data_IF_640083615553
#
_entry.id   IF_640083615553
#
_cell.length_a   1.000
_cell.length_b   1.000
_cell.length_c   1.000
_cell.angle_alpha   90.00
_cell.angle_beta   90.00
_cell.angle_gamma   90.00
#
_symmetry.space_group_name_H-M   'P 1'
#
loop_
_entity.id
_entity.type
_entity.pdbx_description
1 polymer ?
#
# COMPACT_ATOMS: atom_id res chain seq x y z
N UNK A 1 36.50 -9.15 14.69
CA UNK A 1 35.16 -9.42 13.91
C UNK A 1 35.31 -7.86 13.31
N UNK A 2 35.21 -7.51 12.52
CA UNK A 2 34.93 -6.42 11.71
C UNK A 2 33.40 -5.98 11.62
N UNK A 3 32.63 -5.46 12.88
CA UNK A 3 31.66 -4.65 12.01
C UNK A 3 31.21 -4.11 10.73
N UNK A 4 30.44 -5.29 9.76
CA UNK A 4 30.03 -4.70 8.46
C UNK A 4 28.60 -3.31 8.88
N UNK A 5 29.44 -2.41 8.50
CA UNK A 5 28.42 -0.89 8.10
C UNK A 5 28.11 -0.87 6.95
N UNK A 6 26.86 -1.98 7.15
CA UNK A 6 25.86 -1.32 5.55
C UNK A 6 25.29 0.05 5.73
N UNK A 7 25.98 0.35 4.27
CA UNK A 7 25.28 2.13 4.37
C UNK A 7 23.96 1.53 3.16
N UNK A 8 23.24 2.92 3.07
CA UNK A 8 22.64 2.68 1.99
C UNK A 8 22.38 2.10 0.83
N UNK A 9 23.85 2.58 -0.12
CA UNK A 9 23.79 1.79 -1.29
C UNK A 9 24.11 0.09 -1.16
N UNK A 10 24.52 -0.45 -0.16
CA UNK A 10 24.08 -1.39 0.01
C UNK A 10 23.10 -2.16 0.75
N UNK A 11 21.91 -1.39 1.01
CA UNK A 11 20.36 -1.79 1.18
C UNK A 11 19.97 -2.02 -0.46
N UNK A 12 21.03 -0.43 -1.33
CA UNK A 12 19.90 -0.85 -2.40
C UNK A 12 19.97 -1.82 -3.66
N UNK A 13 21.50 -2.39 -3.07
CA UNK A 13 22.36 -3.69 -3.86
C UNK A 13 21.65 -4.78 -3.43
N UNK A 14 21.37 -4.88 -2.38
CA UNK A 14 20.58 -6.64 -1.82
C UNK A 14 19.91 -6.55 -2.33
N UNK A 15 19.16 -5.64 -2.42
CA UNK A 15 17.49 -5.64 -2.58
C UNK A 15 17.22 -5.44 -4.14
N UNK A 16 18.46 -5.17 -4.81
CA UNK A 16 18.78 -5.40 -6.43
C UNK A 16 18.67 -6.53 -6.39
N UNK A 17 19.56 -7.23 -6.08
CA UNK A 17 20.39 -8.99 -5.93
C UNK A 17 19.15 -9.64 -5.53
N UNK A 18 18.24 -9.49 -4.32
CA UNK A 18 17.46 -10.18 -4.05
C UNK A 18 16.10 -10.25 -5.21
N UNK A 19 15.72 -9.38 -5.83
CA UNK A 19 14.86 -9.08 -7.35
C UNK A 19 15.87 -10.03 -8.47
N UNK A 20 17.05 -9.72 -8.68
CA UNK A 20 17.23 -10.59 -9.80
C UNK A 20 17.35 -12.29 -9.58
N UNK A 21 17.58 -12.35 -8.62
CA UNK A 21 17.41 -14.09 -7.95
C UNK A 21 16.12 -14.42 -8.15
N UNK A 22 15.27 -13.83 -7.75
CA UNK A 22 13.22 -14.05 -8.30
C UNK A 22 13.66 -14.07 -9.39
N UNK A 23 13.99 -13.23 -10.05
CA UNK A 23 13.62 -13.36 -11.91
C UNK A 23 14.20 -14.60 -12.19
N UNK A 24 15.27 -14.62 -11.85
CA UNK A 24 16.37 -15.71 -12.51
C UNK A 24 15.76 -17.14 -12.13
N UNK A 25 15.44 -17.20 -11.07
CA UNK A 25 14.26 -18.36 -10.18
C UNK A 25 12.99 -19.02 -10.94
N UNK A 26 12.71 -17.95 -11.74
CA UNK A 26 11.20 -18.61 -12.73
C UNK A 26 11.30 -17.20 -13.81
N UNK A 27 11.82 -17.10 -14.72
CA UNK A 27 11.80 -16.51 -16.14
C UNK A 27 10.66 -16.63 -16.15
N UNK A 28 9.58 -15.87 -16.81
CA UNK A 28 7.87 -15.80 -17.06
C UNK A 28 7.48 -15.98 -15.97
N UNK A 29 7.10 -16.20 -14.96
CA UNK A 29 6.29 -16.38 -13.82
C UNK A 29 6.51 -15.72 -12.62
N UNK A 30 7.53 -14.55 -12.51
CA UNK A 30 7.78 -13.78 -11.46
C UNK A 30 6.77 -13.62 -10.25
N UNK A 31 6.79 -14.38 -9.47
CA UNK A 31 5.99 -13.91 -8.70
C UNK A 31 6.89 -12.54 -7.04
N UNK A 32 6.54 -11.56 -7.70
CA UNK A 32 6.87 -10.61 -6.84
C UNK A 32 6.10 -10.61 -5.01
N UNK A 33 6.78 -10.41 -4.12
CA UNK A 33 6.48 -10.65 -2.98
C UNK A 33 5.43 -9.65 -2.38
N UNK A 34 5.11 -9.05 -3.32
CA UNK A 34 4.08 -8.03 -3.17
C UNK A 34 2.75 -7.97 -4.28
N UNK A 35 2.59 -9.01 -5.11
CA UNK A 35 1.66 -10.20 -5.78
C UNK A 35 1.20 -11.21 -4.38
N UNK A 36 0.61 -10.65 -2.95
CA UNK A 36 -0.03 -11.38 -2.65
C UNK A 36 -1.93 -11.54 -3.24
N UNK A 37 -2.28 -12.99 -3.54
CA UNK A 37 -3.63 -13.23 -3.74
C UNK A 37 -3.99 -13.55 -2.54
N UNK A 38 -5.46 -12.77 -1.86
CA UNK A 38 -5.70 -13.32 -1.04
C UNK A 38 -5.57 -12.32 0.73
N UNK A 39 -4.62 -11.22 0.41
CA UNK A 39 -4.64 -10.49 2.01
C UNK A 39 -4.32 -9.24 1.07
N UNK A 40 -4.89 -8.36 1.84
CA UNK A 40 -4.96 -6.62 1.13
C UNK A 40 -3.82 -6.28 1.29
N UNK A 41 -2.95 -5.60 0.24
CA UNK A 41 -1.41 -4.96 0.12
C UNK A 41 -1.32 -4.06 1.31
N UNK A 42 -1.62 -4.15 2.70
CA UNK A 42 -1.29 -3.27 3.36
C UNK A 42 0.05 -2.70 3.38
N UNK A 43 0.05 -1.42 3.19
CA UNK A 43 1.60 -1.23 3.46
C UNK A 43 2.08 -0.94 4.77
N UNK A 44 3.54 -1.38 4.30
CA UNK A 44 4.20 -1.48 5.89
C UNK A 44 3.94 0.04 6.62
N UNK A 45 3.60 -0.02 8.31
CA UNK A 45 3.45 0.79 8.86
C UNK A 45 4.21 1.10 10.53
N UNK A 46 4.68 2.04 10.48
CA UNK A 46 5.33 2.62 12.15
C UNK A 46 4.63 2.13 12.57
N UNK A 47 4.48 0.92 13.95
CA UNK A 47 3.62 0.51 14.91
C UNK A 47 3.29 1.97 16.02
N UNK A 48 4.57 2.58 16.36
CA UNK A 48 4.49 4.06 16.79
C UNK A 48 3.68 4.88 17.01
N UNK A 49 4.12 5.17 15.27
CA UNK A 49 3.79 7.00 14.67
C UNK A 49 2.70 6.32 13.55
N UNK A 50 2.21 5.00 13.51
CA UNK A 50 0.94 5.30 12.52
C UNK A 50 1.60 5.41 11.06
N UNK A 51 2.82 5.92 11.01
CA UNK A 51 2.82 6.18 9.10
C UNK A 51 3.18 5.19 8.63
N UNK A 52 2.86 5.93 7.11
CA UNK A 52 3.31 4.28 5.93
C UNK A 52 5.01 4.62 5.85
N UNK A 53 5.35 3.04 5.77
CA UNK A 53 6.77 3.24 5.03
C UNK A 53 6.89 4.06 3.84
N UNK A 54 7.72 4.66 3.12
CA UNK A 54 7.53 4.76 1.67
C UNK A 54 9.13 4.61 0.82
N UNK A 55 8.50 4.42 -0.57
CA UNK A 55 9.86 4.07 -1.53
C UNK A 55 10.40 2.70 -0.99
N UNK A 56 11.75 2.28 -0.92
CA UNK A 56 12.43 1.24 -1.52
C UNK A 56 12.02 0.35 0.32
N UNK A 57 11.74 1.36 0.94
CA UNK A 57 11.37 0.61 2.75
C UNK A 57 10.16 -0.44 2.48
N UNK A 58 9.37 -0.26 1.54
CA UNK A 58 8.24 -0.78 1.32
C UNK A 58 8.68 -2.04 0.80
N UNK A 59 9.60 -2.21 -0.02
CA UNK A 59 9.83 -3.77 -0.98
C UNK A 59 10.49 -4.03 0.16
N UNK A 60 11.62 -3.70 0.68
CA UNK A 60 12.62 -4.34 1.90
C UNK A 60 11.48 -5.19 3.08
N UNK A 61 10.72 -4.27 2.89
CA UNK A 61 9.69 -4.80 4.27
C UNK A 61 9.22 -5.65 3.88
N UNK A 62 8.57 -5.51 2.68
CA UNK A 62 7.94 -7.11 2.07
C UNK A 62 8.41 -8.11 1.68
N UNK A 63 9.82 -7.85 1.17
CA UNK A 63 10.60 -8.92 1.33
C UNK A 63 10.87 -9.78 2.92
N UNK A 64 11.32 -8.86 3.53
CA UNK A 64 11.63 -9.20 4.92
C UNK A 64 10.30 -10.38 5.77
N UNK A 65 9.16 -9.70 5.48
CA UNK A 65 7.93 -10.00 5.72
C UNK A 65 7.58 -11.55 4.89
N UNK A 66 7.77 -11.80 3.63
CA UNK A 66 7.90 -13.28 3.37
C UNK A 66 9.06 -13.83 3.66
N UNK A 67 10.35 -13.57 3.65
CA UNK A 67 11.05 -14.60 4.08
C UNK A 67 11.28 -14.78 5.40
N UNK A 68 10.22 -14.41 6.20
CA UNK A 68 10.41 -14.80 7.65
C UNK A 68 8.30 -15.37 8.06
N UNK A 69 7.86 -15.39 6.68
CA UNK A 69 6.33 -15.59 7.30
C UNK A 69 5.80 -14.37 8.08
N UNK A 70 6.07 -13.25 8.30
CA UNK A 70 5.42 -12.45 8.98
C UNK A 70 4.09 -11.90 8.19
N UNK A 71 3.25 -12.16 9.04
CA UNK A 71 1.77 -11.55 8.69
C UNK A 71 1.46 -10.01 9.07
N UNK A 72 2.03 -9.79 9.88
CA UNK A 72 1.48 -8.57 10.15
C UNK A 72 2.01 -6.87 9.61
N UNK A 73 1.91 -5.92 8.87
CA UNK A 73 2.37 -4.82 8.55
C UNK A 73 3.36 -3.88 9.62
N UNK A 74 3.53 -4.10 10.80
CA UNK A 74 3.37 -3.83 11.34
C UNK A 74 5.06 -3.40 12.04
N UNK A 75 5.88 -2.51 11.97
CA UNK A 75 7.07 -2.85 12.21
C UNK A 75 7.83 -1.23 12.73
N UNK A 76 8.50 -1.37 14.18
CA UNK A 76 9.14 -0.19 14.57
C UNK A 76 10.52 -0.44 14.85
N UNK A 77 11.21 0.56 15.31
CA UNK A 77 12.70 0.41 15.85
C UNK A 77 12.35 -0.48 17.33
N UNK A 78 13.64 -0.52 17.81
CA UNK A 78 13.80 -1.30 19.26
C UNK A 78 13.54 -0.52 20.23
N UNK A 79 13.78 0.69 20.57
CA UNK A 79 13.30 2.00 21.11
C UNK A 79 12.24 2.43 21.32
N UNK A 80 11.33 1.67 19.86
CA UNK A 80 9.93 2.54 19.58
C UNK A 80 9.03 1.70 19.86
N UNK A 81 9.53 0.11 20.35
CA UNK A 81 8.81 -1.09 21.19
C UNK A 81 8.97 -1.23 22.68
N UNK A 82 10.13 -0.36 22.29
CA UNK A 82 10.22 -0.43 24.18
C UNK A 82 9.36 0.58 24.80
N UNK A 83 9.33 1.46 24.16
CA UNK A 83 8.50 3.15 24.54
C UNK A 83 7.25 2.75 24.57
N UNK A 84 6.32 1.44 24.37
CA UNK A 84 5.18 1.27 24.28
C UNK A 84 5.19 -0.06 25.35
N UNK A 85 6.12 -0.72 26.26
CA UNK A 85 6.38 -1.53 26.77
C UNK A 85 6.24 -3.07 25.78
N UNK A 86 6.69 -2.73 24.46
CA UNK A 86 7.05 -4.01 24.26
C UNK A 86 8.34 -4.53 24.32
N UNK A 87 8.22 -5.90 24.06
CA UNK A 87 9.96 -6.14 24.20
C UNK A 87 10.75 -6.99 22.72
N UNK A 88 11.25 -6.78 21.79
CA UNK A 88 11.83 -7.61 20.98
C UNK A 88 12.35 -9.11 21.85
N UNK A 89 11.96 -10.54 20.95
CA UNK A 89 12.52 -11.26 21.50
C UNK A 89 14.19 -11.26 21.21
N UNK A 90 14.70 -12.53 22.26
CA UNK A 90 16.40 -12.18 22.42
C UNK A 90 16.74 -13.06 20.83
N UNK A 91 17.50 -12.71 20.24
CA UNK A 91 18.20 -13.41 18.83
C UNK A 91 17.10 -13.32 18.06
N UNK A 92 16.04 -12.16 17.84
CA UNK A 92 15.57 -11.54 17.35
C UNK A 92 16.31 -10.96 15.57
N UNK A 93 15.76 -11.03 14.32
CA UNK A 93 16.98 -10.22 13.47
C UNK A 93 16.48 -8.87 13.00
N UNK A 94 16.78 -8.16 12.98
CA UNK A 94 16.33 -6.68 12.09
C UNK A 94 16.06 -6.38 10.83
N UNK A 95 15.53 -5.83 10.11
CA UNK A 95 15.01 -5.42 8.82
C UNK A 95 15.80 -4.33 8.51
N UNK A 96 16.46 -4.24 7.59
CA UNK A 96 16.72 -2.11 7.30
C UNK A 96 16.05 -1.50 6.91
N UNK A 97 15.90 -0.25 7.13
CA UNK A 97 14.97 0.86 6.41
C UNK A 97 16.07 1.41 5.91
N UNK A 98 15.37 2.67 5.43
CA UNK A 98 16.32 4.06 5.39
C UNK A 98 15.66 5.35 5.16
N UNK A 99 15.86 6.13 6.06
CA UNK A 99 15.68 7.55 5.95
C UNK A 99 16.45 8.82 5.45
N UNK A 100 15.61 9.45 4.76
CA UNK A 100 16.66 10.87 4.20
C UNK A 100 16.33 12.09 5.32
N UNK A 101 17.22 12.36 6.28
CA UNK A 101 17.12 13.65 6.60
C UNK A 101 18.07 15.18 6.12
N UNK A 102 17.12 15.78 5.95
CA UNK A 102 17.95 17.41 5.78
C UNK A 102 18.55 17.81 6.80
N UNK A 103 19.47 18.49 6.69
CA UNK A 103 19.94 19.78 7.22
C UNK A 103 20.73 20.64 6.24
N UNK A 104 20.77 21.71 6.94
CA UNK A 104 21.08 23.30 6.66
C UNK A 104 22.82 23.04 7.19
N UNK A 105 23.77 23.40 6.19
CA UNK A 105 25.05 23.42 6.92
C UNK A 105 24.97 25.50 6.80
N UNK A 106 25.97 25.81 6.96
CA UNK A 106 26.31 27.42 7.09
C UNK A 106 26.75 27.25 5.63
N UNK A 107 25.92 28.67 5.08
CA UNK A 107 26.08 28.83 3.81
C UNK A 107 27.44 29.47 3.81
N UNK A 108 28.23 29.34 2.45
CA UNK A 108 29.19 29.40 1.66
C UNK A 108 29.12 30.98 1.16
N UNK A 109 28.99 32.56 1.70
CA UNK A 109 29.14 33.65 1.09
C UNK A 109 29.13 33.60 -0.19
N UNK A 110 30.38 33.18 -0.22
CA UNK A 110 31.16 32.84 -1.99
C UNK A 110 30.19 31.82 -3.09
N UNK A 111 29.57 31.33 -2.64
CA UNK A 111 28.63 29.91 -3.14
C UNK A 111 27.13 30.18 -3.47
N UNK A 112 26.53 29.40 -4.44
CA UNK A 112 24.93 30.05 -5.13
C UNK A 112 24.37 28.32 -4.44
N UNK A 113 25.02 27.82 -3.31
CA UNK A 113 24.85 26.77 -2.72
C UNK A 113 23.87 27.28 -1.73
N UNK A 114 22.86 26.10 -1.43
CA UNK A 114 21.17 26.91 -0.60
C UNK A 114 21.59 26.25 0.75
N UNK A 115 22.85 25.79 1.06
CA UNK A 115 23.53 24.84 2.41
C UNK A 115 22.51 23.61 2.76
N UNK A 116 21.36 23.34 1.30
CA UNK A 116 21.07 21.82 1.58
C UNK A 116 21.85 20.37 1.40
N UNK A 117 21.40 19.98 2.82
CA UNK A 117 22.32 18.72 2.44
C UNK A 117 21.18 17.47 3.16
N UNK A 118 21.24 16.73 2.09
CA UNK A 118 20.81 15.36 2.91
C UNK A 118 21.46 14.29 3.03
N UNK A 119 21.11 13.89 4.53
CA UNK A 119 22.03 12.66 4.34
C UNK A 119 21.17 11.41 4.87
N UNK A 120 21.53 10.29 3.97
CA UNK A 120 20.42 8.67 4.24
C UNK A 120 20.98 8.07 5.43
N UNK A 121 20.16 8.05 6.57
CA UNK A 121 20.30 7.11 8.14
C UNK A 121 19.56 6.11 7.65
N UNK A 122 20.31 5.12 7.86
CA UNK A 122 20.17 3.63 7.95
C UNK A 122 19.48 3.28 9.42
N UNK A 123 18.56 2.71 9.59
CA UNK A 123 17.87 2.39 11.33
C UNK A 123 17.50 0.78 10.84
N UNK A 124 17.13 0.44 12.06
CA UNK A 124 16.82 -1.13 12.14
C UNK A 124 15.70 -1.31 12.63
N UNK A 125 14.56 -2.05 12.08
CA UNK A 125 13.28 -2.06 12.53
C UNK A 125 12.99 -3.75 12.68
N UNK A 126 12.02 -3.95 13.47
CA UNK A 126 11.33 -5.42 14.20
C UNK A 126 9.94 -5.30 14.02
N UNK A 127 9.65 -6.22 13.33
CA UNK A 127 7.81 -6.40 12.82
C UNK A 127 7.42 -6.93 14.08
N UNK A 128 5.91 -6.66 14.50
CA UNK A 128 5.36 -6.73 15.75
C UNK A 128 5.00 -8.10 15.80
N UNK A 129 5.58 -9.12 15.13
CA UNK A 129 6.11 -10.90 14.89
C UNK A 129 6.61 -10.93 16.14
N UNK A 130 7.70 -9.95 16.15
CA UNK A 130 9.08 -10.41 16.50
C UNK A 130 9.11 -9.91 18.05
N UNK A 131 7.71 -9.49 18.47
CA UNK A 131 7.89 -8.30 19.82
C UNK A 131 6.98 -9.40 20.89
N UNK A 132 6.94 -9.18 22.32
CA UNK A 132 6.56 -9.78 23.24
C UNK A 132 5.48 -8.59 23.63
N UNK A 133 4.77 -8.40 24.95
CA UNK A 133 4.25 -7.52 25.09
C UNK A 133 3.34 -6.70 24.29
N UNK A 134 3.16 -6.88 22.86
CA UNK A 134 2.27 -6.12 21.88
C UNK A 134 1.23 -7.01 21.57
N UNK A 135 0.19 -6.55 21.75
CA UNK A 135 -1.10 -7.27 20.77
C UNK A 135 -1.28 -6.70 19.78
N UNK A 136 -1.26 -7.17 18.61
CA UNK A 136 -1.63 -6.93 17.37
C UNK A 136 -3.22 -6.51 17.64
N UNK A 137 -3.07 -5.06 16.94
CA UNK A 137 -4.66 -4.24 16.65
C UNK A 137 -5.64 -5.79 16.30
N UNK A 138 -6.65 -5.99 17.06
CA UNK A 138 -7.63 -7.35 16.25
C UNK A 138 -8.04 -6.44 15.00
N UNK A 139 -7.92 -7.18 13.84
CA UNK A 139 -8.53 -6.60 12.73
C UNK A 139 -10.13 -6.58 13.08
N UNK A 140 -10.12 -5.15 12.48
CA UNK A 140 -11.79 -4.29 13.08
C UNK A 140 -12.73 -5.65 12.78
N UNK A 141 -13.65 -6.15 14.17
CA UNK A 141 -14.79 -7.15 13.46
C UNK A 141 -15.06 -6.92 12.16
N UNK A 142 -15.54 -7.54 11.14
CA UNK A 142 -16.36 -7.22 10.07
C UNK A 142 -17.38 -6.10 10.37
N UNK A 143 -17.22 -5.25 9.63
CA UNK A 143 -18.14 -3.96 10.19
C UNK A 143 -19.57 -4.15 10.06
N UNK A 144 -20.69 -3.99 11.03
CA UNK A 144 -22.28 -4.28 10.81
C UNK A 144 -22.46 -4.14 9.41
N UNK A 145 -23.29 -4.76 9.00
CA UNK A 145 -23.92 -5.31 7.86
C UNK A 145 -24.31 -3.94 7.12
N UNK A 146 -23.41 -3.97 5.73
CA UNK A 146 -23.67 -1.91 4.87
C UNK A 146 -25.47 -2.24 5.09
N UNK A 147 -26.12 -0.92 5.40
CA UNK A 147 -27.35 -0.90 6.15
C UNK A 147 -27.78 -0.29 4.64
N UNK A 148 -28.83 -1.03 3.79
CA UNK A 148 -29.25 -0.96 2.75
C UNK A 148 -30.13 0.04 2.55
N UNK A 149 -30.11 1.52 1.52
CA UNK A 149 -30.25 2.40 1.25
C UNK A 149 -31.37 2.31 0.40
N UNK A 150 -32.58 1.81 0.14
CA UNK A 150 -33.41 1.38 -0.81
C UNK A 150 -33.43 2.31 -2.06
N UNK A 151 -33.36 3.66 -1.83
CA UNK A 151 -33.69 4.67 -3.09
C UNK A 151 -31.92 4.92 -3.53
N UNK A 152 -30.92 4.38 -2.70
CA UNK A 152 -29.75 4.47 -3.50
C UNK A 152 -29.85 2.92 -4.23
N UNK A 153 -30.05 1.89 -4.10
CA UNK A 153 -30.37 0.56 -4.86
C UNK A 153 -30.92 1.13 -5.25
N UNK A 154 -32.41 1.56 -6.10
CA UNK A 154 -33.36 1.63 -7.00
C UNK A 154 -32.57 2.62 -8.13
N UNK A 155 -31.70 3.68 -7.39
CA UNK A 155 -30.69 4.39 -8.33
C UNK A 155 -30.11 3.55 -9.02
N UNK A 156 -28.93 3.16 -8.53
CA UNK A 156 -28.45 2.42 -8.87
C UNK A 156 -29.00 1.33 -9.78
N UNK A 157 -29.90 0.62 -9.96
CA UNK A 157 -30.39 -0.98 -10.52
C UNK A 157 -30.68 0.15 -11.70
N UNK A 158 -31.88 1.58 -11.62
CA UNK A 158 -32.24 1.88 -12.79
C UNK A 158 -30.74 2.32 -13.78
N UNK A 159 -29.79 2.46 -13.74
CA UNK A 159 -28.91 2.60 -14.10
C UNK A 159 -28.75 1.79 -15.31
N UNK A 160 -28.70 0.34 -14.92
CA UNK A 160 -28.39 -0.62 -15.69
C UNK A 160 -26.93 -0.96 -15.77
N UNK A 161 -26.33 -0.20 -15.43
CA UNK A 161 -24.97 -0.85 -14.61
C UNK A 161 -24.96 -1.97 -14.34
N UNK A 162 -23.45 -2.58 -14.96
CA UNK A 162 -23.04 -4.38 -14.80
C UNK A 162 -22.13 -4.23 -13.90
N UNK A 163 -22.70 -4.48 -12.42
CA UNK A 163 -21.91 -4.37 -10.76
C UNK A 163 -21.16 -5.71 -10.55
N UNK A 164 -20.01 -6.10 -10.36
CA UNK A 164 -19.00 -6.86 -9.53
C UNK A 164 -18.13 -6.37 -8.38
N UNK A 165 -18.72 -7.55 -7.75
CA UNK A 165 -17.91 -7.32 -6.26
C UNK A 165 -16.80 -8.09 -6.65
N UNK A 166 -15.41 -7.79 -5.95
CA UNK A 166 -14.24 -8.35 -6.48
C UNK A 166 -12.62 -7.30 -6.36
N UNK A 167 -11.73 -7.92 -6.05
CA UNK A 167 -10.18 -6.87 -6.17
C UNK A 167 -10.70 -6.67 -4.56
N UNK A 168 -9.67 -5.58 -4.72
CA UNK A 168 -8.94 -4.00 -3.68
C UNK A 168 -9.48 -2.82 -4.12
N UNK A 169 -10.09 -2.35 -5.47
CA UNK A 169 -9.62 -1.06 -5.46
C UNK A 169 -11.55 -0.85 -6.43
N UNK A 170 -12.05 0.31 -6.21
CA UNK A 170 -13.02 0.35 -7.20
C UNK A 170 -12.71 1.16 -8.21
N UNK A 171 -13.43 0.98 -9.39
CA UNK A 171 -13.71 1.35 -10.29
C UNK A 171 -14.36 1.05 -11.64
N UNK A 172 -15.15 1.88 -12.55
CA UNK A 172 -15.42 1.71 -13.60
C UNK A 172 -14.17 1.16 -14.71
N UNK A 173 -14.34 0.03 -15.69
CA UNK A 173 -13.90 -0.54 -16.91
C UNK A 173 -14.28 -0.37 -17.88
N UNK A 174 -14.34 0.63 -18.81
CA UNK A 174 -14.88 0.66 -20.36
C UNK A 174 -14.35 -0.48 -20.69
N UNK A 175 -13.46 -1.46 -20.81
CA UNK A 175 -12.75 -2.39 -22.32
C UNK A 175 -14.32 -3.76 -22.10
N UNK A 176 -14.93 -3.81 -20.66
CA UNK A 176 -16.13 -4.65 -20.58
C UNK A 176 -17.14 -4.16 -19.77
N UNK A 177 -17.56 -3.13 -19.89
CA UNK A 177 -18.79 -1.72 -19.31
C UNK A 177 -19.44 -2.45 -18.40
N UNK A 178 -18.42 -2.72 -17.53
CA UNK A 178 -18.83 -3.19 -15.86
C UNK A 178 -18.25 -2.07 -14.60
N UNK A 179 -18.88 -1.95 -13.45
CA UNK A 179 -18.63 -1.67 -12.29
C UNK A 179 -17.77 -2.39 -11.70
N UNK A 180 -16.36 -2.16 -11.26
CA UNK A 180 -15.97 -3.08 -10.24
C UNK A 180 -15.92 -2.65 -8.83
N UNK A 181 -16.50 -3.28 -7.85
CA UNK A 181 -16.35 -2.69 -6.60
C UNK A 181 -15.60 -3.67 -5.39
N UNK A 182 -14.97 -2.99 -4.36
CA UNK A 182 -14.24 -4.13 -3.78
C UNK A 182 -15.50 -5.12 -3.18
N UNK A 183 -15.31 -6.26 -2.57
CA UNK A 183 -16.07 -6.64 -1.42
C UNK A 183 -16.76 -5.71 -0.30
N UNK A 184 -17.86 -6.27 0.39
CA UNK A 184 -18.20 -5.34 1.72
C UNK A 184 -17.43 -5.06 2.54
N UNK A 185 -16.85 -6.08 2.87
CA UNK A 185 -15.89 -6.34 4.08
C UNK A 185 -14.61 -5.23 4.18
N UNK A 186 -14.43 -4.68 2.72
CA UNK A 186 -12.95 -4.03 2.58
C UNK A 186 -13.77 -2.57 3.06
N UNK A 187 -15.28 -1.92 3.41
CA UNK A 187 -15.38 -1.19 3.59
C UNK A 187 -15.83 -0.84 5.31
N UNK A 188 -15.13 0.48 6.13
CA UNK A 188 -15.29 0.98 7.23
C UNK A 188 -15.39 2.25 7.31
N UNK A 189 -15.91 2.29 8.80
CA UNK A 189 -15.78 3.30 9.46
C UNK A 189 -14.81 4.38 9.48
N UNK A 190 -14.97 5.72 8.98
CA UNK A 190 -14.03 6.22 9.20
C UNK A 190 -14.89 7.67 9.81
N UNK A 191 -13.52 8.61 10.24
CA UNK A 191 -13.97 10.09 11.30
C UNK A 191 -15.29 10.87 10.80
N UNK A 192 -15.33 10.49 9.38
CA UNK A 192 -16.45 11.05 8.50
C UNK A 192 -17.35 10.76 7.85
N UNK A 193 -17.05 9.19 7.94
CA UNK A 193 -18.17 8.68 7.46
C UNK A 193 -18.77 7.14 7.73
N UNK A 194 -19.49 6.88 7.72
CA UNK A 194 -20.11 5.70 7.98
C UNK A 194 -20.13 4.62 7.01
N UNK A 195 -19.72 3.33 7.12
CA UNK A 195 -19.38 2.41 6.31
C UNK A 195 -19.89 2.26 5.21
N UNK A 196 -21.73 2.35 5.77
CA UNK A 196 -22.35 2.39 4.66
C UNK A 196 -22.43 3.47 3.62
N UNK A 197 -22.25 4.61 4.24
CA UNK A 197 -22.04 6.16 3.39
C UNK A 197 -20.83 6.06 2.45
N UNK A 198 -19.80 5.21 3.06
CA UNK A 198 -18.52 5.02 2.01
C UNK A 198 -18.96 3.71 1.24
N UNK A 199 -19.79 2.88 1.14
CA UNK A 199 -20.09 1.98 0.17
C UNK A 199 -20.49 3.16 -0.91
N UNK A 200 -21.79 3.33 -0.73
CA UNK A 200 -23.31 4.51 -1.34
C UNK A 200 -22.00 5.23 -2.47
N UNK A 201 -21.17 5.76 -1.65
CA UNK A 201 -20.40 7.09 -1.97
C UNK A 201 -19.42 6.09 -3.39
N UNK A 202 -18.80 5.34 -3.14
CA UNK A 202 -17.91 4.78 -4.24
C UNK A 202 -18.66 4.26 -5.28
N UNK A 203 -19.72 3.13 -4.47
CA UNK A 203 -20.66 2.74 -5.99
C UNK A 203 -21.18 4.29 -6.61
N UNK A 204 -21.72 5.02 -5.88
CA UNK A 204 -22.44 6.44 -7.07
C UNK A 204 -21.05 7.22 -7.79
N UNK A 205 -19.73 7.29 -7.39
CA UNK A 205 -19.03 7.50 -7.74
C UNK A 205 -18.42 7.08 -8.89
N UNK A 206 -18.52 5.18 -8.82
CA UNK A 206 -18.13 4.58 -10.08
C UNK A 206 -19.13 4.94 -11.27
N UNK A 207 -20.19 4.95 -10.51
CA UNK A 207 -22.19 5.06 -11.49
C UNK A 207 -21.43 6.44 -12.73
N UNK A 208 -21.40 7.30 -12.04
CA UNK A 208 -20.78 8.85 -12.31
C UNK A 208 -19.71 8.19 -13.47
N UNK A 209 -18.70 7.65 -13.15
CA UNK A 209 -17.84 7.27 -14.46
C UNK A 209 -17.77 6.22 -15.56
N UNK A 210 -19.49 5.68 -15.08
CA UNK A 210 -20.06 4.49 -15.84
C UNK A 210 -20.84 5.90 -17.06
N UNK A 211 -21.20 6.69 -16.41
CA UNK A 211 -22.63 7.94 -16.86
C UNK A 211 -21.58 8.43 -18.21
N UNK A 212 -20.48 8.64 -17.54
CA UNK A 212 -19.93 9.86 -18.06
C UNK A 212 -19.23 9.52 -19.86
N UNK A 213 -18.56 8.15 -19.64
CA UNK A 213 -18.67 6.73 -21.15
C UNK A 213 -20.07 7.28 -21.58
N UNK A 214 -21.25 6.63 -21.62
CA UNK A 214 -22.36 7.03 -21.91
C UNK A 214 -22.90 8.13 -22.58
N UNK A 215 -23.10 8.67 -21.66
CA UNK A 215 -23.72 10.17 -22.13
C UNK A 215 -22.71 11.73 -22.82
N UNK A 216 -21.33 11.35 -22.66
CA UNK A 216 -20.35 11.49 -23.72
C UNK A 216 -19.52 10.84 -24.58
N UNK A 217 -20.49 10.20 -25.51
CA UNK A 217 -19.53 9.45 -26.38
C UNK A 217 -17.89 10.38 -26.57
N UNK A 218 -16.57 9.91 -26.29
CA UNK A 218 -15.57 9.63 -26.63
C UNK A 218 -15.23 9.53 -27.99
N UNK A 219 -15.79 10.30 -28.94
CA UNK A 219 -15.70 10.19 -30.53
C UNK A 219 -14.42 9.18 -30.64
N UNK A 220 -14.29 7.80 -30.04
CA UNK A 220 -13.80 6.34 -30.93
C UNK A 220 -14.95 4.97 -31.62
N UNK A 221 -15.27 5.61 -32.49
CA UNK A 221 -15.47 4.58 -33.62
C UNK A 221 -14.35 4.87 -34.40
N UNK A 222 -13.62 3.61 -34.02
CA UNK A 222 -12.47 3.42 -34.86
C UNK A 222 -13.32 1.94 -35.73
N UNK A 223 -14.10 2.15 -36.82
CA UNK A 223 -14.22 1.23 -37.52
C UNK A 223 -12.93 0.62 -38.33
N UNK A 224 -13.07 -0.92 -38.47
CA UNK A 224 -12.20 -1.89 -38.99
C UNK A 224 -11.45 -1.59 -40.09
N UNK A 225 -11.77 0.02 -41.15
CA UNK A 225 -11.52 0.26 -42.35
C UNK A 225 -10.88 1.92 -42.25
N UNK A 226 -10.41 2.30 -40.99
CA UNK A 226 -9.53 3.18 -41.15
C UNK A 226 -9.78 4.48 -41.90
N UNK A 227 -10.71 5.02 -42.35
CA UNK A 227 -11.38 6.78 -42.20
C UNK A 227 -12.03 7.58 -41.64
N UNK A 228 -11.38 8.27 -41.16
CA UNK A 228 -11.73 9.90 -40.81
C UNK A 228 -12.69 11.03 -41.48
N UNK A 229 -14.32 11.19 -41.07
CA UNK A 229 -14.57 11.67 -41.34
C UNK A 229 -14.89 13.04 -40.66
#
# INVERSE_FOLDING_TARGET
MRSLRMTARDLYADITNTLIALIEADPGHLQLPWRRTGLPLSLPINAVTGNAYNGINIVSLWIASEARAYTAPLWATFKQWQSINAQVRKGEKASLVIFYKEFETAADPDSDDDGKRRVARASYVFNAAQVDGYALPQAAPLGSPIERMATADRFVTATGARIRFGGDHAYYRPSTDEIVLPPEEAFFDTQTMTRSEAFYATELHECIHYADIRIMPRAREINREGRIY
#
